data_IF_786954656297
#
_entry.id   IF_786954656297
#
_cell.length_a   1.000
_cell.length_b   1.000
_cell.length_c   1.000
_cell.angle_alpha   90.00
_cell.angle_beta   90.00
_cell.angle_gamma   90.00
#
_symmetry.space_group_name_H-M   'P 1'
#
loop_
_entity.id
_entity.type
_entity.pdbx_description
1 polymer ?
#
# COMPACT_ATOMS: atom_id res chain seq x y z
N UNK A 1 -6.13 3.58 -38.92
CA UNK A 1 -4.65 2.55 -38.29
C UNK A 1 -4.73 3.01 -36.70
N UNK A 2 -5.76 2.24 -36.11
CA UNK A 2 -6.91 2.63 -34.57
C UNK A 2 -5.67 2.56 -33.74
N UNK A 3 -5.55 3.75 -33.07
CA UNK A 3 -4.87 3.58 -31.82
C UNK A 3 -5.12 3.18 -31.08
N UNK A 4 -5.33 2.16 -30.72
CA UNK A 4 -5.63 1.25 -29.39
C UNK A 4 -5.79 2.07 -28.48
N UNK A 5 -6.07 2.77 -27.55
CA UNK A 5 -5.97 3.88 -26.77
C UNK A 5 -5.57 2.70 -25.38
N UNK A 6 -4.35 2.01 -24.77
CA UNK A 6 -4.40 1.59 -23.75
C UNK A 6 -4.53 2.55 -22.69
N UNK A 7 -4.82 2.54 -22.01
CA UNK A 7 -4.75 3.86 -20.40
C UNK A 7 -3.22 3.86 -20.38
N UNK A 8 -2.83 5.03 -20.28
CA UNK A 8 -0.85 5.06 -19.71
C UNK A 8 -1.07 4.43 -18.40
N UNK A 9 -1.98 4.83 -17.69
CA UNK A 9 -2.60 4.75 -16.18
C UNK A 9 -3.41 3.89 -16.24
N UNK A 10 -2.35 2.47 -16.49
CA UNK A 10 -3.00 0.88 -16.06
C UNK A 10 -3.28 0.37 -14.47
N UNK A 11 -4.54 -0.09 -14.47
CA UNK A 11 -4.87 -1.13 -13.01
C UNK A 11 -4.01 -0.20 -11.76
N UNK A 12 -4.45 1.45 -11.66
CA UNK A 12 -4.52 1.93 -10.37
C UNK A 12 -4.96 1.29 -8.97
N UNK A 13 -6.10 0.77 -9.74
CA UNK A 13 -6.63 -0.10 -8.39
C UNK A 13 -5.33 -1.05 -7.65
N UNK A 14 -4.42 -1.38 -8.46
CA UNK A 14 -3.98 -2.46 -7.88
C UNK A 14 -2.12 -1.82 -7.60
N UNK A 15 -1.85 -0.80 -8.30
CA UNK A 15 -0.88 0.10 -7.52
C UNK A 15 -1.10 1.23 -6.67
N UNK A 16 -2.20 2.22 -6.70
CA UNK A 16 -2.64 2.71 -5.29
C UNK A 16 -3.89 3.10 -4.61
N UNK A 17 -4.82 1.53 -5.45
CA UNK A 17 -5.89 1.18 -4.09
C UNK A 17 -6.98 2.22 -4.92
N UNK A 18 -7.20 2.89 -6.04
CA UNK A 18 -8.61 3.91 -6.50
C UNK A 18 -8.01 4.04 -8.07
N UNK A 19 -8.59 4.09 -8.71
CA UNK A 19 -8.38 3.92 -10.56
C UNK A 19 -10.04 4.41 -11.00
N UNK A 20 -10.05 5.97 -11.73
CA UNK A 20 -10.82 6.58 -12.27
C UNK A 20 -12.04 6.24 -12.47
N UNK A 21 -11.81 5.50 -13.28
CA UNK A 21 -12.89 4.01 -13.94
C UNK A 21 -13.57 2.90 -13.74
N UNK A 22 -12.80 2.34 -12.61
CA UNK A 22 -13.35 0.94 -11.77
C UNK A 22 -13.51 1.46 -10.50
N UNK A 23 -14.42 1.00 -10.26
CA UNK A 23 -15.20 0.83 -9.00
C UNK A 23 -14.99 -0.98 -9.12
N UNK A 24 -14.29 -1.43 -7.67
CA UNK A 24 -14.04 -2.90 -7.25
C UNK A 24 -15.56 -3.60 -7.35
N UNK A 25 -16.27 -2.72 -6.78
CA UNK A 25 -17.61 -3.30 -6.25
C UNK A 25 -19.15 -1.65 -7.09
N UNK A 26 -20.24 -2.31 -6.84
CA UNK A 26 -21.56 -1.51 -7.13
C UNK A 26 -21.25 -0.84 -5.77
N UNK A 27 -20.74 -0.28 -4.66
CA UNK A 27 -21.44 0.18 -3.31
C UNK A 27 -19.85 1.23 -2.57
N UNK A 28 -18.88 1.84 -4.22
CA UNK A 28 -17.56 2.38 -3.95
C UNK A 28 -16.43 1.20 -2.96
N UNK A 29 -15.33 2.10 -3.24
CA UNK A 29 -14.74 1.56 -2.84
C UNK A 29 -13.57 1.22 -1.47
N UNK A 30 -14.41 2.10 -0.55
CA UNK A 30 -14.39 1.90 0.93
C UNK A 30 -15.68 1.34 1.47
N UNK A 31 -15.53 0.75 2.97
CA UNK A 31 -16.63 0.86 3.54
C UNK A 31 -17.00 2.03 4.62
N UNK A 32 -18.20 2.68 4.11
CA UNK A 32 -18.58 3.89 4.68
C UNK A 32 -18.92 4.17 6.16
N UNK A 33 -18.55 2.70 6.70
CA UNK A 33 -17.94 3.13 8.28
C UNK A 33 -16.50 2.71 8.79
N UNK A 34 -16.16 2.46 8.33
CA UNK A 34 -14.87 2.31 8.68
C UNK A 34 -13.76 3.41 9.17
N UNK A 35 -13.60 2.79 10.87
CA UNK A 35 -12.64 3.50 11.90
C UNK A 35 -11.40 2.91 12.39
N UNK A 36 -10.59 3.41 11.71
CA UNK A 36 -9.02 3.35 11.52
C UNK A 36 -9.09 3.20 13.51
N UNK A 37 -8.09 1.99 13.74
CA UNK A 37 -8.19 2.03 14.76
C UNK A 37 -7.36 2.85 15.70
N UNK A 38 -7.26 2.74 17.30
CA UNK A 38 -6.48 4.04 17.81
C UNK A 38 -7.29 5.45 18.06
N UNK A 39 -6.82 6.48 18.08
CA UNK A 39 -7.34 7.38 18.82
C UNK A 39 -8.53 8.02 17.95
N UNK A 40 -8.12 8.08 16.62
CA UNK A 40 -9.41 7.94 15.48
C UNK A 40 -10.56 7.69 15.61
N UNK A 41 -10.42 5.87 16.09
CA UNK A 41 -11.80 5.51 15.87
C UNK A 41 -12.38 5.58 17.35
N UNK A 42 -11.75 6.10 18.07
CA UNK A 42 -12.07 6.44 20.32
C UNK A 42 -12.37 7.22 19.80
N UNK A 43 -12.28 8.45 18.77
CA UNK A 43 -13.55 9.85 18.80
C UNK A 43 -14.73 9.54 17.55
N UNK A 44 -14.56 8.42 17.84
CA UNK A 44 -16.07 7.98 16.79
C UNK A 44 -15.96 8.61 14.99
N UNK A 45 -14.19 8.99 14.39
CA UNK A 45 -14.35 9.63 13.30
C UNK A 45 -14.00 8.17 12.53
N UNK A 46 -15.04 8.56 11.47
CA UNK A 46 -14.99 7.56 10.31
C UNK A 46 -14.06 7.92 9.25
N UNK A 47 -13.21 7.11 8.44
CA UNK A 47 -12.32 7.69 7.75
C UNK A 47 -12.32 6.51 6.45
N UNK A 48 -13.25 6.26 5.67
CA UNK A 48 -13.34 5.46 4.64
C UNK A 48 -11.90 4.78 3.80
N UNK A 49 -11.30 6.48 3.41
CA UNK A 49 -10.18 6.26 2.28
C UNK A 49 -9.05 6.22 3.84
N UNK A 50 -8.79 5.75 5.30
CA UNK A 50 -8.17 5.51 5.54
C UNK A 50 -8.00 3.75 5.51
N UNK A 51 -8.90 3.06 4.94
CA UNK A 51 -8.68 1.46 4.29
C UNK A 51 -7.52 1.34 3.49
N UNK A 52 -7.48 2.64 2.43
CA UNK A 52 -6.10 2.67 1.82
C UNK A 52 -4.47 2.82 2.36
N UNK A 53 -4.92 3.54 3.70
CA UNK A 53 -3.49 3.76 4.38
C UNK A 53 -3.06 2.42 5.27
N UNK A 54 -3.92 1.45 5.51
CA UNK A 54 -3.40 0.49 6.69
C UNK A 54 -2.60 -1.06 5.38
N UNK A 55 -2.43 -0.61 3.93
CA UNK A 55 -2.07 -1.86 3.16
C UNK A 55 -0.28 -1.02 2.68
N UNK A 56 0.35 -1.89 2.84
CA UNK A 56 1.95 -1.46 2.68
C UNK A 56 1.99 -1.41 1.13
N UNK A 57 1.24 -2.18 0.64
CA UNK A 57 1.16 -2.56 -0.97
C UNK A 57 1.00 -0.76 -1.79
N UNK A 58 -0.09 -0.41 -0.91
CA UNK A 58 -1.02 0.87 -2.12
C UNK A 58 0.26 2.28 -2.08
N UNK A 59 0.28 2.54 -0.42
CA UNK A 59 0.99 3.60 -0.42
C UNK A 59 2.81 3.70 -0.94
N UNK A 60 3.13 2.30 -0.42
CA UNK A 60 4.05 2.21 -1.21
C UNK A 60 4.55 2.68 -3.32
N UNK A 61 3.57 2.47 -4.05
CA UNK A 61 2.98 1.76 -4.81
C UNK A 61 3.30 3.85 -5.44
N UNK A 62 1.78 4.30 -4.25
CA UNK A 62 1.90 5.52 -5.06
C UNK A 62 3.12 7.45 -4.12
N UNK A 63 3.53 6.44 -3.31
CA UNK A 63 4.88 7.26 -2.97
C UNK A 63 5.81 7.07 -3.89
N UNK A 64 6.37 5.67 -4.24
CA UNK A 64 7.21 5.05 -5.81
C UNK A 64 6.95 5.75 -6.91
N UNK A 65 5.52 5.73 -7.14
CA UNK A 65 4.93 6.37 -8.57
C UNK A 65 5.34 7.49 -8.79
N UNK A 66 4.94 8.50 -7.73
CA UNK A 66 4.91 9.95 -7.78
C UNK A 66 7.12 10.37 -7.49
N UNK A 67 8.05 9.62 -7.32
CA UNK A 67 9.35 9.73 -7.16
C UNK A 67 9.45 9.31 -8.73
N UNK A 68 9.51 8.09 -9.17
CA UNK A 68 9.83 8.18 -10.32
C UNK A 68 9.29 9.09 -11.52
N UNK A 69 8.41 9.48 -11.48
CA UNK A 69 7.71 10.64 -12.26
C UNK A 69 8.44 11.83 -12.51
N UNK A 70 8.96 12.32 -11.41
CA UNK A 70 10.19 13.44 -11.14
C UNK A 70 11.51 13.11 -11.79
N UNK A 71 12.13 11.70 -11.44
CA UNK A 71 13.02 11.66 -11.95
C UNK A 71 13.27 10.96 -13.62
N UNK A 72 12.68 10.36 -13.60
CA UNK A 72 12.70 9.40 -15.13
C UNK A 72 11.20 9.63 -15.65
N UNK A 73 10.24 10.30 -15.57
CA UNK A 73 9.06 10.21 -15.95
C UNK A 73 7.86 8.69 -15.81
N UNK A 74 6.84 8.98 -16.72
CA UNK A 74 6.47 7.70 -16.93
C UNK A 74 7.06 6.12 -17.56
N UNK A 75 8.02 5.79 -16.61
CA UNK A 75 8.45 4.42 -17.71
C UNK A 75 7.89 3.23 -17.00
N UNK A 76 7.79 2.05 -17.78
CA UNK A 76 7.00 1.00 -17.95
C UNK A 76 7.70 0.16 -16.58
N UNK A 77 8.38 0.59 -15.37
CA UNK A 77 9.56 -0.44 -14.31
C UNK A 77 7.99 -0.99 -13.58
N UNK A 78 8.31 -2.20 -12.46
CA UNK A 78 8.19 -2.68 -11.43
C UNK A 78 7.60 -1.63 -10.26
N UNK A 79 6.04 -1.33 -10.18
CA UNK A 79 5.75 -0.23 -9.37
C UNK A 79 5.67 1.25 -9.62
N UNK A 80 5.74 1.44 -10.91
CA UNK A 80 5.71 2.81 -11.54
C UNK A 80 3.73 2.90 -11.91
N UNK A 81 3.44 4.00 -12.40
CA UNK A 81 2.10 4.42 -12.12
C UNK A 81 1.86 3.53 -14.16
N UNK A 82 2.79 3.11 -15.12
CA UNK A 82 2.84 2.51 -16.64
C UNK A 82 2.36 1.06 -16.06
N UNK A 83 1.93 0.45 -17.02
CA UNK A 83 1.74 -1.05 -17.48
C UNK A 83 2.30 -1.05 -18.68
N UNK A 84 3.32 -1.77 -19.35
CA UNK A 84 3.83 -2.26 -20.21
C UNK A 84 5.12 -1.89 -20.70
N UNK A 85 5.89 -2.24 -21.62
CA UNK A 85 7.35 -2.45 -22.52
C UNK A 85 8.34 -1.69 -20.96
N UNK A 86 8.95 -2.22 -20.66
CA UNK A 86 10.54 -1.87 -19.87
C UNK A 86 11.05 -1.89 -21.03
N UNK A 87 11.56 -1.04 -21.48
CA UNK A 87 12.46 -0.05 -22.11
C UNK A 87 13.24 -0.10 -21.59
N UNK A 88 14.35 -0.89 -21.05
CA UNK A 88 15.19 -0.64 -19.92
C UNK A 88 15.81 0.91 -20.39
N UNK A 89 16.27 1.54 -19.49
CA UNK A 89 17.35 2.84 -19.49
C UNK A 89 18.24 2.33 -20.44
N UNK A 90 18.41 2.82 -21.47
CA UNK A 90 19.83 2.10 -22.17
C UNK A 90 21.26 3.19 -21.63
N UNK A 91 21.68 2.24 -20.60
CA UNK A 91 22.23 2.99 -19.91
C UNK A 91 23.81 3.83 -20.83
N UNK A 92 23.81 5.36 -20.81
CA UNK A 92 24.74 6.10 -21.45
C UNK A 92 24.13 6.65 -22.50
N UNK A 93 22.28 7.21 -21.96
CA UNK A 93 21.86 8.10 -22.96
C UNK A 93 21.64 9.40 -22.37
N UNK A 94 22.47 10.62 -22.82
CA UNK A 94 21.74 11.71 -22.01
C UNK A 94 20.82 12.58 -21.66
N UNK A 95 19.63 11.51 -22.22
CA UNK A 95 18.12 12.24 -22.17
C UNK A 95 17.47 11.70 -21.26
N UNK A 96 17.27 11.68 -20.17
CA UNK A 96 16.60 11.10 -19.04
C UNK A 96 14.74 10.84 -19.16
N UNK A 97 14.45 11.22 -20.41
CA UNK A 97 13.00 11.20 -20.56
C UNK A 97 12.83 10.20 -21.84
N UNK A 98 14.09 10.14 -22.43
CA UNK A 98 13.60 9.40 -23.87
C UNK A 98 12.85 7.94 -23.92
N UNK A 99 13.13 7.49 -23.34
CA UNK A 99 11.47 6.27 -22.97
C UNK A 99 10.73 6.37 -22.19
N UNK A 100 10.45 7.42 -21.28
CA UNK A 100 9.17 7.96 -20.84
C UNK A 100 7.91 8.13 -21.91
N UNK A 101 6.87 7.07 -21.33
CA UNK A 101 5.50 7.37 -22.37
C UNK A 101 4.93 8.88 -21.91
N UNK A 102 5.37 9.64 -20.64
CA UNK A 102 5.45 11.09 -20.91
C UNK A 102 6.03 11.53 -19.59
N UNK A 103 6.74 12.36 -19.35
CA UNK A 103 6.99 13.20 -18.53
C UNK A 103 6.53 14.52 -17.75
N UNK A 104 7.41 15.25 -16.56
CA UNK A 104 6.55 16.06 -15.75
C UNK A 104 7.99 17.22 -17.05
N UNK A 105 7.63 18.25 -16.68
CA UNK A 105 8.60 19.58 -17.75
C UNK A 105 8.00 20.84 -16.64
N UNK A 106 8.61 21.27 -16.29
CA UNK A 106 8.71 22.33 -15.48
C UNK A 106 9.79 23.70 -15.67
N UNK A 107 9.73 25.01 -15.89
CA UNK A 107 10.74 25.95 -16.27
C UNK A 107 11.04 26.43 -14.66
N UNK A 108 11.89 26.25 -14.21
CA UNK A 108 12.30 26.45 -12.86
C UNK A 108 12.86 28.06 -12.97
N UNK A 109 12.71 28.82 -12.06
CA UNK A 109 13.75 29.54 -11.24
C UNK A 109 15.10 29.57 -11.10
N UNK A 110 16.27 30.19 -10.79
CA UNK A 110 17.37 30.06 -10.79
C UNK A 110 17.90 30.22 -9.15
N UNK A 111 16.90 31.17 -8.80
CA UNK A 111 16.40 31.18 -6.98
C UNK A 111 16.16 30.15 -6.44
N UNK A 112 16.87 29.76 -5.60
CA UNK A 112 16.18 28.54 -4.80
C UNK A 112 14.96 28.93 -3.86
N UNK A 113 15.00 29.80 -3.45
CA UNK A 113 13.98 30.82 -2.35
C UNK A 113 12.43 30.48 -3.19
N UNK A 114 12.72 31.34 -4.85
CA UNK A 114 11.71 31.37 -5.59
C UNK A 114 11.20 30.32 -6.32
N UNK A 115 11.76 29.42 -6.35
CA UNK A 115 11.61 27.80 -6.82
C UNK A 115 10.83 27.45 -5.80
N UNK A 116 11.06 27.40 -4.56
CA UNK A 116 10.37 26.46 -3.33
C UNK A 116 8.93 27.68 -3.32
N UNK A 117 8.96 29.12 -2.89
CA UNK A 117 7.72 29.40 -3.27
C UNK A 117 7.16 29.32 -4.19
N UNK A 118 7.33 29.01 -5.47
CA UNK A 118 6.61 29.04 -6.76
C UNK A 118 5.40 27.20 -6.17
N UNK A 119 6.69 26.55 -5.85
CA UNK A 119 6.50 25.11 -6.20
C UNK A 119 5.46 24.63 -4.69
N UNK A 120 5.76 25.46 -3.79
CA UNK A 120 4.64 25.81 -2.99
C UNK A 120 3.32 26.22 -3.21
N UNK A 121 3.18 27.29 -4.30
CA UNK A 121 1.65 28.13 -5.20
C UNK A 121 1.29 26.98 -6.05
N UNK A 122 1.88 25.82 -6.57
CA UNK A 122 1.27 25.07 -7.59
C UNK A 122 1.37 23.74 -7.33
N UNK A 123 1.78 23.32 -6.20
CA UNK A 123 1.61 21.92 -5.48
C UNK A 123 0.81 21.57 -3.88
N UNK A 124 1.15 23.42 -4.00
CA UNK A 124 0.28 23.33 -2.24
C UNK A 124 -0.87 24.40 -1.73
N UNK A 125 -0.54 25.02 -2.71
CA UNK A 125 -1.63 26.32 -2.80
C UNK A 125 -1.19 27.28 -1.43
N UNK A 126 0.03 27.32 -1.65
CA UNK A 126 1.02 27.84 -0.30
C UNK A 126 0.40 27.77 1.09
N UNK A 127 0.82 26.34 1.30
CA UNK A 127 0.22 25.58 2.73
C UNK A 127 1.16 25.32 2.88
N UNK A 128 2.78 25.66 2.80
CA UNK A 128 3.63 24.76 3.14
C UNK A 128 4.19 25.91 4.15
N UNK A 129 4.14 25.26 5.71
CA UNK A 129 4.99 26.42 6.28
C UNK A 129 6.13 26.80 6.31
N UNK A 130 6.89 28.27 7.14
CA UNK A 130 7.65 28.88 6.67
C UNK A 130 8.97 27.44 7.33
N UNK A 131 8.95 27.14 8.47
CA UNK A 131 9.80 26.43 8.95
C UNK A 131 10.16 24.98 7.79
N UNK A 132 9.07 24.27 7.12
CA UNK A 132 9.14 23.72 6.52
C UNK A 132 10.06 24.15 5.06
N UNK A 133 9.60 25.62 4.33
CA UNK A 133 10.31 25.75 3.41
C UNK A 133 12.16 26.11 3.97
N UNK A 134 11.56 26.61 4.75
CA UNK A 134 13.26 26.70 4.85
C UNK A 134 14.27 25.35 5.53
N UNK A 135 13.54 24.30 5.80
CA UNK A 135 14.51 22.70 5.63
C UNK A 135 14.82 22.18 4.34
N UNK A 136 13.61 22.73 3.25
CA UNK A 136 13.79 22.09 1.94
C UNK A 136 14.49 23.42 1.39
N UNK A 137 14.79 24.75 1.75
CA UNK A 137 16.10 25.52 1.09
C UNK A 137 17.34 25.17 1.80
N UNK A 138 17.69 24.68 3.15
CA UNK A 138 18.75 24.08 3.69
C UNK A 138 18.94 22.78 2.70
N UNK A 139 18.21 22.10 2.30
CA UNK A 139 18.32 20.44 1.39
C UNK A 139 18.63 20.45 0.32
N UNK A 140 17.81 21.60 -0.58
CA UNK A 140 18.07 22.26 -1.71
C UNK A 140 19.60 22.54 -2.00
N UNK A 141 20.44 23.27 -0.89
CA UNK A 141 21.54 23.99 -1.50
C UNK A 141 22.59 22.92 -0.56
N UNK A 142 22.53 21.98 0.41
CA UNK A 142 22.77 20.79 0.36
C UNK A 142 23.62 19.66 -1.04
N UNK A 143 22.44 19.48 -1.11
CA UNK A 143 22.45 18.44 -2.70
C UNK A 143 22.84 19.31 -3.32
N UNK A 144 22.49 20.47 -4.19
CA UNK A 144 23.27 21.12 -4.93
C UNK A 144 24.48 21.71 -4.61
N UNK A 145 25.47 21.58 -3.38
CA UNK A 145 26.65 21.37 -3.41
C UNK A 145 27.72 20.33 -3.64
N UNK A 146 26.59 18.84 -3.50
CA UNK A 146 27.52 17.80 -3.63
C UNK A 146 27.09 17.14 -4.98
N UNK A 147 26.07 17.44 -5.74
CA UNK A 147 25.76 16.86 -6.84
C UNK A 147 25.33 17.89 -8.19
N UNK A 148 24.12 17.95 -8.54
CA UNK A 148 23.84 18.89 -9.32
C UNK A 148 22.60 19.74 -9.19
N UNK A 149 22.51 20.43 -9.81
CA UNK A 149 21.13 21.25 -9.62
C UNK A 149 20.14 21.32 -10.04
N UNK A 150 20.00 20.29 -10.86
CA UNK A 150 18.54 19.41 -11.74
C UNK A 150 18.44 18.33 -10.86
N UNK A 151 19.44 17.55 -9.90
CA UNK A 151 19.11 16.69 -8.74
C UNK A 151 18.42 17.22 -7.75
N UNK A 152 19.33 18.37 -7.52
CA UNK A 152 18.44 19.04 -5.80
C UNK A 152 17.05 19.21 -6.71
N UNK A 153 16.54 19.96 -7.41
CA UNK A 153 15.06 20.02 -7.76
C UNK A 153 14.53 19.00 -7.94
N UNK A 154 14.99 18.19 -8.67
CA UNK A 154 14.13 16.74 -8.58
C UNK A 154 13.94 16.40 -6.71
N UNK A 155 14.74 15.66 -6.36
CA UNK A 155 14.47 15.68 -4.63
C UNK A 155 13.29 17.12 -3.78
N UNK A 156 13.78 18.65 -4.37
CA UNK A 156 12.58 19.48 -3.61
C UNK A 156 11.44 18.36 -4.32
N UNK A 157 10.90 18.61 -5.32
CA UNK A 157 9.69 18.25 -5.98
C UNK A 157 9.39 16.80 -5.32
N UNK A 158 9.79 15.55 -5.30
CA UNK A 158 9.39 14.17 -3.98
C UNK A 158 9.28 15.07 -2.46
N UNK A 159 10.60 15.95 -1.95
CA UNK A 159 9.81 15.97 -0.87
C UNK A 159 8.97 16.70 -0.43
N UNK A 160 8.50 17.89 -1.66
CA UNK A 160 6.95 18.07 -1.45
C UNK A 160 5.97 17.47 -1.98
N UNK A 161 5.69 16.24 -2.80
CA UNK A 161 5.19 15.43 -2.85
C UNK A 161 4.73 14.40 -2.06
N UNK A 162 5.48 13.86 -0.89
CA UNK A 162 5.48 13.40 0.18
C UNK A 162 4.91 14.19 1.36
N UNK A 163 4.76 15.29 1.39
CA UNK A 163 4.43 16.31 2.60
C UNK A 163 2.69 15.85 2.47
N UNK A 164 2.14 16.21 3.46
CA UNK A 164 0.62 16.08 4.33
C UNK A 164 0.00 17.42 3.58
N UNK A 165 1.36 18.46 2.98
CA UNK A 165 0.45 19.96 2.71
C UNK A 165 0.36 19.34 0.94
N UNK A 166 1.17 18.67 0.33
CA UNK A 166 0.52 17.83 -1.04
C UNK A 166 -0.84 16.95 -0.74
N UNK A 167 -0.99 15.90 -0.06
CA UNK A 167 -1.80 15.08 0.20
C UNK A 167 -3.10 15.64 0.83
N UNK A 168 -3.51 16.61 1.28
CA UNK A 168 -4.54 17.45 1.91
C UNK A 168 -4.64 18.77 1.73
N UNK A 169 -6.30 18.92 1.94
CA UNK A 169 -6.54 20.87 1.28
C UNK A 169 -6.49 21.50 2.47
N UNK A 170 -6.30 20.78 4.13
CA UNK A 170 -6.45 21.31 5.13
C UNK A 170 -5.13 22.15 5.56
N UNK A 171 -5.03 23.01 5.83
CA UNK A 171 -3.29 23.72 6.49
C UNK A 171 -2.95 22.83 7.50
N UNK A 172 -1.64 22.13 7.30
CA UNK A 172 -1.17 21.48 7.94
C UNK A 172 -0.20 22.65 9.05
N UNK A 173 -1.34 22.82 10.63
CA UNK A 173 -0.96 23.84 11.51
C UNK A 173 0.48 22.76 12.71
N UNK A 174 1.84 23.44 13.01
CA UNK A 174 2.01 22.38 14.02
C UNK A 174 1.68 23.53 15.14
N UNK A 175 0.56 22.91 15.42
CA UNK A 175 -0.17 23.34 16.96
C UNK A 175 0.96 23.40 17.89
N UNK A 176 1.66 24.18 18.32
CA UNK A 176 2.45 24.62 19.52
C UNK A 176 3.89 24.20 19.62
N UNK A 177 4.50 23.60 18.39
CA UNK A 177 6.13 23.00 18.61
C UNK A 177 6.35 22.20 19.91
N UNK A 178 5.74 22.19 20.80
CA UNK A 178 5.30 20.75 21.64
C UNK A 178 5.76 19.59 21.03
N UNK A 179 6.44 18.81 21.78
CA UNK A 179 6.48 17.07 21.12
C UNK A 179 5.53 16.68 21.62
N UNK A 180 5.07 16.14 20.23
CA UNK A 180 3.87 14.93 20.83
C UNK A 180 4.03 14.12 22.12
N UNK A 181 3.19 14.12 23.25
CA UNK A 181 3.44 13.80 24.95
C UNK A 181 3.72 11.97 24.19
N UNK A 182 4.84 11.59 24.45
CA UNK A 182 4.83 9.82 23.75
C UNK A 182 3.42 9.61 24.44
N UNK A 183 2.56 8.91 23.62
CA UNK A 183 1.24 7.91 23.91
C UNK A 183 1.97 7.16 25.21
N UNK A 184 0.88 7.30 26.46
CA UNK A 184 2.01 6.61 27.34
C UNK A 184 2.15 5.09 27.17
N UNK A 185 2.87 4.92 27.14
CA UNK A 185 3.06 3.33 27.25
C UNK A 185 2.32 2.27 27.83
N UNK A 186 1.39 2.04 27.24
CA UNK A 186 0.33 1.12 28.08
C UNK A 186 1.07 0.04 28.42
N UNK A 187 0.74 0.60 30.31
CA UNK A 187 1.16 -0.58 30.89
C UNK A 187 0.88 -1.74 30.45
N UNK A 188 1.64 -2.71 29.70
CA UNK A 188 1.35 -4.39 29.65
C UNK A 188 0.26 -4.25 30.91
N UNK A 189 -0.71 -4.86 30.14
CA UNK A 189 -2.08 -4.87 30.96
C UNK A 189 -1.77 -6.04 31.48
N UNK A 190 -1.67 -6.32 33.20
CA UNK A 190 -1.64 -7.59 33.98
C UNK A 190 -2.81 -8.39 33.20
N UNK A 191 -3.41 -8.65 32.38
CA UNK A 191 -4.62 -9.20 31.71
C UNK A 191 -3.70 -9.91 30.48
N UNK A 192 -3.98 -11.28 30.43
CA UNK A 192 -3.16 -12.24 29.11
C UNK A 192 -3.98 -11.72 27.65
N UNK A 193 -2.67 -10.94 27.41
CA UNK A 193 -3.20 -10.32 25.89
C UNK A 193 -3.29 -11.26 24.36
N UNK A 194 -4.12 -10.78 23.46
CA UNK A 194 -4.76 -11.33 22.66
C UNK A 194 -3.48 -11.08 21.68
N UNK A 195 -2.49 -11.16 20.88
CA UNK A 195 -2.00 -10.52 19.89
C UNK A 195 -2.76 -11.26 18.90
N UNK A 196 -3.03 -10.36 17.98
CA UNK A 196 -3.80 -10.97 16.24
C UNK A 196 -2.50 -10.56 15.43
N UNK A 197 -1.86 -11.77 14.92
CA UNK A 197 -0.51 -11.49 14.30
C UNK A 197 -1.49 -11.16 12.44
N UNK A 198 -1.42 -10.37 11.86
CA UNK A 198 -2.09 -10.60 10.21
C UNK A 198 -1.06 -11.16 9.38
N UNK A 199 -0.59 -12.16 8.62
CA UNK A 199 0.30 -12.29 7.41
C UNK A 199 -0.47 -11.94 6.12
N UNK A 200 0.16 -11.14 5.28
CA UNK A 200 -0.62 -10.85 4.23
C UNK A 200 0.36 -11.80 3.24
N UNK A 201 -0.24 -12.91 2.66
CA UNK A 201 0.57 -13.96 2.00
C UNK A 201 0.20 -13.75 0.63
N UNK A 202 -0.24 -12.39 -0.15
CA UNK A 202 -1.01 -12.55 -1.39
C UNK A 202 -0.03 -13.01 -2.34
N UNK A 203 -0.46 -14.00 -3.02
CA UNK A 203 0.04 -14.47 -4.41
C UNK A 203 1.24 -15.99 -4.14
N UNK A 204 1.73 -16.17 -2.94
CA UNK A 204 2.38 -16.83 -1.86
C UNK A 204 2.11 -17.98 -1.11
N UNK A 205 0.77 -17.99 -0.83
CA UNK A 205 -0.10 -18.87 0.08
C UNK A 205 -1.06 -19.61 -0.98
N UNK A 206 -1.29 -20.57 -1.21
CA UNK A 206 -2.85 -21.40 -1.48
C UNK A 206 -3.61 -21.20 -0.42
N UNK A 207 -4.30 -20.38 -0.01
CA UNK A 207 -5.38 -20.36 1.40
C UNK A 207 -6.28 -21.86 1.11
N UNK A 208 -6.62 -21.82 -0.28
CA UNK A 208 -7.16 -23.05 -0.17
C UNK A 208 -6.65 -24.83 0.18
N UNK A 209 -5.08 -24.81 0.22
CA UNK A 209 -4.21 -25.48 0.85
C UNK A 209 -4.36 -25.11 1.95
N UNK A 210 -4.49 -23.98 2.88
CA UNK A 210 -4.51 -24.28 4.06
C UNK A 210 -5.03 -24.96 4.70
N UNK A 211 -6.53 -24.46 5.00
CA UNK A 211 -8.04 -25.55 5.25
C UNK A 211 -8.49 -26.00 4.40
N UNK A 212 -8.50 -27.61 4.18
CA UNK A 212 -9.79 -28.22 3.76
C UNK A 212 -10.73 -28.81 4.35
N UNK A 213 -11.74 -28.84 3.73
CA UNK A 213 -13.00 -29.76 4.24
C UNK A 213 -12.61 -31.13 4.24
N UNK A 214 -13.11 -31.73 5.41
CA UNK A 214 -12.48 -33.56 5.09
C UNK A 214 -13.72 -34.38 4.93
N UNK A 215 -13.76 -35.04 4.72
CA UNK A 215 -15.16 -35.75 4.71
C UNK A 215 -15.29 -36.22 6.20
N UNK A 216 -16.64 -36.18 6.61
CA UNK A 216 -17.40 -36.23 7.81
C UNK A 216 -18.82 -36.38 7.88
N UNK A 217 -18.98 -36.76 8.78
CA UNK A 217 -20.41 -36.72 9.01
C UNK A 217 -21.54 -35.84 9.08
N UNK A 218 -21.19 -34.68 8.99
CA UNK A 218 -21.61 -33.16 9.17
C UNK A 218 -21.31 -32.25 7.84
N UNK A 219 -20.62 -32.93 6.99
CA UNK A 219 -20.19 -31.97 5.62
C UNK A 219 -19.37 -33.27 4.32
N UNK A 220 -20.56 -34.06 4.55
CA UNK A 220 -20.48 -35.26 3.40
C UNK A 220 -20.49 -34.44 2.41
N UNK A 221 -19.51 -35.31 1.77
CA UNK A 221 -19.29 -34.29 -0.11
C UNK A 221 -18.57 -33.39 -0.30
N UNK A 222 -18.29 -32.36 0.57
CA UNK A 222 -17.66 -31.15 0.34
C UNK A 222 -15.88 -31.70 0.08
N UNK A 223 -15.29 -32.54 0.52
CA UNK A 223 -13.56 -33.07 0.18
C UNK A 223 -13.79 -33.43 -1.20
N UNK A 224 -15.34 -33.93 -1.68
CA UNK A 224 -15.14 -34.66 -2.98
C UNK A 224 -15.17 -32.83 -3.71
N UNK A 225 -16.16 -32.64 -3.90
CA UNK A 225 -16.05 -30.69 -4.21
C UNK A 225 -15.11 -30.14 -4.27
N UNK A 226 -14.37 -30.52 -3.65
CA UNK A 226 -12.83 -29.82 -3.22
C UNK A 226 -11.69 -30.57 -4.25
N UNK A 227 -11.66 -31.75 -4.04
CA UNK A 227 -10.67 -32.38 -4.72
C UNK A 227 -11.13 -32.08 -6.29
N UNK A 228 -12.88 -32.12 -6.63
CA UNK A 228 -13.20 -32.05 -7.83
C UNK A 228 -12.93 -30.29 -8.82
N UNK A 229 -12.88 -29.44 -8.12
CA UNK A 229 -12.71 -28.25 -8.32
C UNK A 229 -10.74 -27.79 -8.44
N UNK A 230 -10.13 -28.21 -7.77
CA UNK A 230 -9.38 -27.91 -7.25
C UNK A 230 -7.72 -28.95 -8.40
N UNK A 231 -8.48 -29.93 -8.21
CA UNK A 231 -7.86 -31.15 -9.33
C UNK A 231 -6.39 -31.89 -8.82
N UNK A 232 -5.49 -31.38 -9.73
CA UNK A 232 -3.81 -31.69 -9.06
C UNK A 232 -3.88 -31.00 -7.94
N UNK A 233 -3.90 -29.69 -8.31
CA UNK A 233 -3.78 -28.78 -6.73
C UNK A 233 -4.17 -29.43 -5.64
N UNK A 234 -5.43 -30.17 -5.51
CA UNK A 234 -6.22 -30.46 -3.89
C UNK A 234 -5.41 -31.42 -3.21
N UNK A 235 -5.40 -31.46 -1.71
CA UNK A 235 -4.61 -32.29 -1.41
C UNK A 235 -5.82 -33.31 -1.03
N UNK A 236 -4.94 -34.48 -1.18
CA UNK A 236 -5.28 -35.58 -0.18
C UNK A 236 -5.37 -35.98 1.00
N UNK A 237 -6.47 -36.50 1.55
CA UNK A 237 -7.33 -36.64 2.58
C UNK A 237 -5.88 -36.68 3.38
N UNK A 238 -4.99 -38.35 3.10
CA UNK A 238 -4.49 -38.55 4.12
C UNK A 238 -2.96 -37.47 4.17
N UNK A 239 -2.90 -36.50 3.34
CA UNK A 239 -1.52 -35.33 4.03
C UNK A 239 -2.00 -33.93 4.64
N UNK A 240 -3.76 -34.48 5.21
CA UNK A 240 -4.27 -33.21 5.74
C UNK A 240 -4.23 -33.61 7.51
N UNK A 241 -3.52 -33.00 8.15
CA UNK A 241 -3.68 -33.21 9.79
C UNK A 241 -4.99 -32.37 9.97
N UNK A 242 -5.66 -33.91 11.05
CA UNK A 242 -7.49 -32.98 11.62
C UNK A 242 -7.72 -32.11 11.95
N UNK A 243 -8.59 -31.24 11.84
CA UNK A 243 -8.94 -30.23 13.10
C UNK A 243 -10.53 -30.72 13.63
N UNK A 244 -10.44 -30.63 14.65
CA UNK A 244 -11.80 -30.90 15.19
C UNK A 244 -12.02 -29.42 15.13
N UNK A 245 -13.17 -28.85 14.87
CA UNK A 245 -14.64 -27.70 14.49
C UNK A 245 -15.32 -27.86 15.60
N UNK A 246 -15.81 -28.61 16.94
CA UNK A 246 -17.19 -29.15 17.27
C UNK A 246 -17.43 -27.67 18.06
N UNK A 247 -18.18 -27.03 17.90
CA UNK A 247 -18.73 -26.10 19.20
C UNK A 247 -18.18 -24.96 18.20
N UNK A 248 -18.03 -25.02 17.01
CA UNK A 248 -17.47 -23.76 16.51
C UNK A 248 -18.73 -22.93 15.95
N UNK A 249 -19.61 -23.73 15.92
CA UNK A 249 -21.04 -22.74 15.09
C UNK A 249 -20.33 -22.91 13.24
N UNK A 250 -19.59 -23.68 13.35
CA UNK A 250 -19.31 -23.97 11.48
C UNK A 250 -20.21 -25.31 11.12
N UNK A 251 -20.68 -25.14 9.57
CA UNK A 251 -21.41 -26.53 9.19
C UNK A 251 -20.89 -27.87 9.23
N UNK A 252 -19.29 -27.95 9.51
CA UNK A 252 -18.37 -29.02 9.21
C UNK A 252 -17.86 -29.07 10.70
N UNK A 253 -17.90 -30.06 11.44
CA UNK A 253 -16.78 -30.61 12.32
C UNK A 253 -15.41 -30.87 12.56
N UNK A 254 -15.21 -31.37 11.16
CA UNK A 254 -13.87 -31.56 10.91
C UNK A 254 -13.00 -31.07 9.58
N UNK A 255 -12.16 -30.25 9.44
CA UNK A 255 -11.35 -29.91 8.60
C UNK A 255 -9.86 -30.42 8.93
N UNK A 256 -9.08 -29.70 7.77
CA UNK A 256 -8.21 -30.23 7.26
C UNK A 256 -6.68 -29.28 7.32
N UNK A 257 -5.54 -29.25 7.82
CA UNK A 257 -4.72 -28.41 7.42
C UNK A 257 -3.40 -28.61 6.79
N UNK A 258 -2.94 -28.48 6.02
CA UNK A 258 -1.56 -29.27 5.31
C UNK A 258 -0.76 -29.49 6.39
N UNK A 259 -0.38 -30.87 6.17
CA UNK A 259 1.14 -31.16 7.14
C UNK A 259 2.01 -30.62 7.25
N UNK A 260 2.57 -29.26 6.27
CA UNK A 260 3.85 -28.74 6.58
C UNK A 260 3.03 -27.40 7.67
N UNK A 261 2.12 -27.31 8.04
CA UNK A 261 1.97 -26.25 9.11
C UNK A 261 1.01 -26.57 10.46
N UNK A 262 2.12 -28.01 10.78
CA UNK A 262 1.79 -28.57 12.01
C UNK A 262 1.69 -27.71 13.23
N UNK A 263 2.46 -26.56 12.95
CA UNK A 263 2.14 -25.46 14.36
C UNK A 263 1.08 -24.67 14.44
N UNK A 264 0.26 -24.69 13.30
CA UNK A 264 -1.50 -23.69 12.94
C UNK A 264 -2.19 -24.92 13.85
N UNK A 265 -2.48 -26.31 13.49
CA UNK A 265 -2.80 -27.60 14.33
C UNK A 265 -2.45 -27.54 15.86
N UNK A 266 -1.42 -27.96 15.76
CA UNK A 266 -1.00 -27.32 17.65
C UNK A 266 -1.40 -26.29 19.05
N UNK A 267 -1.67 -24.73 18.04
CA UNK A 267 -1.90 -23.76 18.03
C UNK A 267 -3.14 -23.90 18.54
N UNK A 268 -4.03 -24.50 17.34
CA UNK A 268 -5.72 -24.69 17.15
C UNK A 268 -6.07 -25.35 18.47
N UNK A 269 -5.34 -26.98 18.71
CA UNK A 269 -5.52 -27.88 19.61
C UNK A 269 -5.41 -27.26 20.91
N UNK A 270 -4.25 -26.68 21.54
CA UNK A 270 -4.02 -25.40 22.46
C UNK A 270 -5.52 -24.59 22.67
N UNK A 271 -6.23 -24.21 22.51
CA UNK A 271 -7.30 -23.49 22.41
C UNK A 271 -6.45 -21.85 22.07
N UNK A 272 -5.48 -21.83 21.82
CA UNK A 272 -5.48 -20.22 21.12
C UNK A 272 -5.77 -19.71 20.10
#
# INVERSE_FOLDING_TARGET
QDKMIYPILDRMNIKVGQEVFSAPDQFSFFDSDYKPPGQIGSSGLISPEAQLLSVPRWLIGLIRGMMELSQEGMIGTPGSFTFGRVKLLEEGTSEPYSNAVGYLSYQSFTNSTMYIDDLDTLLTNGRLGETNKATLQATYNDIASKFDEEEAKQVIQQLIATTPAFHTMSSVERKNGEKRLPNPTASPAEADYKAIVVFNLFGGLDSFNVLAPKDGKDCSGLYSDYIRERGIAGMLNKTLLSINATGSGQPCTDFGVHKKLSSFQKIYDAGH
#
